data_IF_987555723498
#
_entry.id   IF_987555723498
#
_cell.length_a   1.000
_cell.length_b   1.000
_cell.length_c   1.000
_cell.angle_alpha   90.00
_cell.angle_beta   90.00
_cell.angle_gamma   90.00
#
_symmetry.space_group_name_H-M   'P 1'
#
loop_
_entity.id
_entity.type
_entity.pdbx_description
1 polymer ?
#
# COMPACT_ATOMS: atom_id res chain seq x y z
N UNK A 1 -20.63 -2.50 0.98
CA UNK A 1 -19.34 -2.22 0.73
C UNK A 1 -18.06 -2.52 1.27
N UNK A 2 -18.82 -1.86 2.75
CA UNK A 2 -17.50 -1.72 4.12
C UNK A 2 -16.78 -3.55 4.29
N UNK A 3 -17.62 -4.47 4.08
CA UNK A 3 -17.58 -6.07 4.13
C UNK A 3 -16.32 -6.15 3.09
N UNK A 4 -16.31 -5.74 2.00
CA UNK A 4 -15.95 -6.15 0.96
C UNK A 4 -13.79 -5.37 0.89
N UNK A 5 -13.97 -4.08 1.67
CA UNK A 5 -13.28 -2.91 1.91
C UNK A 5 -12.30 -3.91 3.43
N UNK A 6 -12.98 -4.46 4.19
CA UNK A 6 -12.54 -5.36 4.84
C UNK A 6 -11.81 -6.75 4.38
N UNK A 7 -12.18 -7.31 3.85
CA UNK A 7 -11.84 -8.73 3.27
C UNK A 7 -11.17 -8.26 1.95
N UNK A 8 -10.97 -7.01 1.51
CA UNK A 8 -9.51 -6.96 0.30
C UNK A 8 -8.40 -6.73 1.45
N UNK A 9 -8.71 -6.23 2.59
CA UNK A 9 -7.04 -6.07 3.51
C UNK A 9 -6.52 -7.23 4.16
N UNK A 10 -7.50 -8.05 4.59
CA UNK A 10 -7.53 -8.65 4.75
C UNK A 10 -6.58 -9.76 3.86
N UNK A 11 -6.89 -10.32 2.47
CA UNK A 11 -7.16 -10.74 1.70
C UNK A 11 -5.51 -10.45 1.28
N UNK A 12 -5.29 -9.05 0.74
CA UNK A 12 -4.30 -8.33 0.24
C UNK A 12 -2.99 -8.72 1.52
N UNK A 13 -3.30 -8.35 2.73
CA UNK A 13 -2.35 -8.66 4.02
C UNK A 13 -2.18 -9.95 3.98
N UNK A 14 -2.25 -11.22 3.89
CA UNK A 14 -2.04 -12.35 3.73
C UNK A 14 -1.32 -12.92 2.41
N UNK A 15 -1.81 -12.50 1.38
CA UNK A 15 -1.16 -12.37 0.10
C UNK A 15 0.23 -11.80 0.42
N UNK A 16 0.28 -10.38 0.59
CA UNK A 16 1.45 -10.10 0.94
C UNK A 16 2.34 -10.48 2.03
N UNK A 17 1.91 -11.03 2.88
CA UNK A 17 2.81 -11.55 4.03
C UNK A 17 3.42 -13.46 3.46
N UNK A 18 3.01 -13.81 2.74
CA UNK A 18 3.22 -15.58 2.32
C UNK A 18 4.00 -14.83 1.11
N UNK A 19 3.91 -13.84 0.24
CA UNK A 19 5.00 -13.62 -0.79
C UNK A 19 6.28 -12.74 -0.06
N UNK A 20 6.04 -12.14 1.22
CA UNK A 20 7.08 -12.10 1.98
C UNK A 20 7.69 -12.94 2.48
N UNK A 21 7.54 -14.09 2.74
CA UNK A 21 8.26 -15.14 3.26
C UNK A 21 8.73 -16.38 2.03
N UNK A 22 7.97 -15.85 1.36
CA UNK A 22 8.32 -16.72 -0.22
C UNK A 22 9.27 -15.89 -0.49
N UNK A 23 9.70 -14.38 -0.42
CA UNK A 23 10.72 -13.66 -0.93
C UNK A 23 12.04 -13.51 -0.10
N UNK A 24 12.13 -13.67 1.17
CA UNK A 24 12.83 -14.20 1.92
C UNK A 24 13.51 -15.45 1.99
N UNK A 25 12.74 -16.52 1.54
CA UNK A 25 13.52 -17.59 1.38
C UNK A 25 14.16 -17.76 0.18
N UNK A 26 14.57 -16.89 -0.82
CA UNK A 26 15.51 -16.59 -1.90
C UNK A 26 16.07 -15.26 -1.81
N UNK A 27 16.04 -14.51 -0.65
CA UNK A 27 17.02 -13.56 -0.10
C UNK A 27 18.34 -14.23 -0.58
N UNK A 28 19.32 -13.09 -1.24
CA UNK A 28 20.76 -13.41 -1.11
C UNK A 28 21.32 -12.83 0.02
N UNK A 29 22.05 -13.68 0.95
CA UNK A 29 22.68 -12.82 2.08
C UNK A 29 23.03 -11.58 2.48
N UNK A 30 23.50 -10.89 0.80
CA UNK A 30 23.44 -9.35 1.09
C UNK A 30 22.46 -8.45 0.08
N UNK A 31 21.36 -8.57 -0.02
CA UNK A 31 20.46 -8.08 -1.34
C UNK A 31 21.41 -6.49 -1.64
N UNK A 32 21.57 -6.45 -2.71
CA UNK A 32 22.04 -4.99 -3.17
C UNK A 32 21.23 -4.57 -4.44
N UNK A 33 20.80 -3.59 -4.17
CA UNK A 33 20.12 -2.55 -5.32
C UNK A 33 21.09 -1.65 -5.96
N UNK A 34 20.91 -1.79 -7.48
CA UNK A 34 21.99 -0.59 -8.18
C UNK A 34 20.93 0.90 -8.55
N UNK A 35 21.18 2.00 -7.51
CA UNK A 35 20.41 2.81 -8.20
C UNK A 35 21.48 3.92 -9.08
N UNK A 36 20.53 3.83 -10.33
CA UNK A 36 21.50 4.22 -11.21
C UNK A 36 21.15 5.56 -11.39
N UNK A 37 20.29 6.42 -10.95
CA UNK A 37 20.09 7.47 -10.96
C UNK A 37 21.42 8.20 -9.91
N UNK A 38 21.79 7.95 -8.92
CA UNK A 38 22.65 7.97 -7.80
C UNK A 38 23.89 7.45 -7.89
N UNK A 39 24.47 7.03 -8.96
CA UNK A 39 25.50 5.68 -8.90
C UNK A 39 25.59 5.21 -7.84
N UNK A 40 24.75 4.88 -7.08
CA UNK A 40 24.71 4.15 -5.84
C UNK A 40 24.41 2.99 -5.73
N UNK A 41 24.97 1.95 -4.88
CA UNK A 41 24.88 0.61 -4.54
C UNK A 41 24.35 0.85 -3.38
N UNK A 42 22.96 0.53 -2.71
CA UNK A 42 22.81 -0.02 -1.57
C UNK A 42 22.73 -1.42 -1.49
N UNK A 43 23.42 -1.51 -0.32
CA UNK A 43 23.46 -3.53 0.10
C UNK A 43 22.79 -3.24 1.90
N UNK A 44 21.81 -4.40 1.67
CA UNK A 44 20.94 -4.33 2.93
C UNK A 44 21.33 -6.16 3.37
N UNK A 45 21.30 -6.20 4.66
CA UNK A 45 20.75 -7.82 5.36
C UNK A 45 19.57 -8.28 4.84
N UNK A 46 19.85 -9.19 4.68
CA UNK A 46 18.67 -9.84 4.18
C UNK A 46 17.17 -9.71 5.37
N UNK A 47 17.69 -9.93 6.59
CA UNK A 47 17.09 -9.40 8.12
C UNK A 47 17.06 -8.17 7.79
N UNK A 48 17.80 -7.01 7.90
CA UNK A 48 17.19 -6.07 7.77
C UNK A 48 16.05 -5.53 6.61
N UNK A 49 15.80 -6.06 5.15
CA UNK A 49 14.74 -6.23 4.44
C UNK A 49 13.78 -6.64 4.63
N UNK A 50 14.00 -8.24 5.20
CA UNK A 50 12.74 -8.57 5.95
C UNK A 50 11.94 -8.17 6.82
N UNK A 51 12.60 -7.70 8.17
CA UNK A 51 12.16 -6.75 9.42
C UNK A 51 11.62 -5.72 8.42
N UNK A 52 11.82 -5.23 7.79
CA UNK A 52 11.59 -3.62 7.08
C UNK A 52 10.48 -3.61 5.96
N UNK A 53 10.36 -4.97 5.36
CA UNK A 53 9.11 -4.99 5.00
C UNK A 53 7.93 -5.81 5.92
N UNK A 54 8.14 -6.05 7.29
CA UNK A 54 6.96 -6.52 8.04
C UNK A 54 6.36 -5.63 8.68
N UNK A 55 7.67 -4.15 8.78
CA UNK A 55 7.16 -3.52 9.91
C UNK A 55 6.45 -2.01 9.35
N UNK A 56 7.20 -1.80 8.28
CA UNK A 56 6.63 -0.74 7.69
C UNK A 56 5.13 -1.10 6.93
N UNK A 57 4.86 -2.29 6.37
CA UNK A 57 3.75 -2.47 6.01
C UNK A 57 2.26 -2.26 7.22
N UNK A 58 2.82 -3.04 8.30
CA UNK A 58 2.20 -2.93 9.61
C UNK A 58 1.45 -1.58 9.88
N UNK A 59 2.52 -0.59 10.07
CA UNK A 59 2.43 0.90 10.04
C UNK A 59 1.08 1.14 9.62
N UNK A 60 1.45 1.51 8.29
CA UNK A 60 0.65 1.39 7.26
C UNK A 60 -0.62 1.19 7.16
N UNK A 61 -0.79 -0.20 7.76
CA UNK A 61 -1.89 -1.17 7.49
C UNK A 61 -2.88 -0.38 8.94
N UNK A 62 -2.09 -0.58 10.34
CA UNK A 62 -2.42 0.58 11.37
C UNK A 62 -2.92 1.67 11.22
N UNK A 63 -2.08 2.72 10.63
CA UNK A 63 -2.83 3.78 10.63
C UNK A 63 -4.09 3.66 10.01
N UNK A 64 -4.16 3.19 8.75
CA UNK A 64 -5.31 3.02 8.39
C UNK A 64 -6.56 2.69 8.85
N UNK A 65 -6.50 1.23 9.40
CA UNK A 65 -7.33 1.00 10.35
C UNK A 65 -7.97 1.84 11.89
N UNK A 66 -7.03 3.06 11.89
CA UNK A 66 -7.54 3.76 13.05
C UNK A 66 -8.06 4.56 12.37
N UNK A 67 -7.96 5.50 11.27
CA UNK A 67 -8.22 6.46 10.51
C UNK A 67 -9.49 6.00 10.29
N UNK A 68 -9.96 4.60 9.78
CA UNK A 68 -11.07 4.47 9.36
C UNK A 68 -12.37 4.02 10.89
N UNK A 69 -11.66 4.14 11.71
CA UNK A 69 -12.19 3.74 13.36
C UNK A 69 -12.44 4.83 13.63
N UNK A 70 -11.65 6.25 13.58
CA UNK A 70 -11.87 7.54 13.64
C UNK A 70 -13.51 7.61 12.88
N UNK A 71 -13.07 7.93 11.26
CA UNK A 71 -14.38 8.20 10.54
C UNK A 71 -15.39 7.40 10.41
N UNK A 72 -15.24 6.46 11.21
CA UNK A 72 -16.51 5.45 11.53
C UNK A 72 -17.51 6.47 13.05
N UNK A 73 -17.07 6.65 13.90
CA UNK A 73 -16.93 7.19 14.94
C UNK A 73 -17.60 8.89 15.04
N UNK A 74 -17.21 9.30 13.50
CA UNK A 74 -18.02 10.72 12.99
C UNK A 74 -19.17 10.94 12.92
N UNK A 75 -20.07 11.72 14.15
CA UNK A 75 -20.98 11.48 13.65
C UNK A 75 -22.06 12.63 12.09
N UNK A 76 -22.82 12.39 11.58
CA UNK A 76 -22.96 12.74 10.37
C UNK A 76 -24.10 14.18 10.46
N UNK A 77 -24.24 15.24 9.82
CA UNK A 77 -25.49 16.12 9.95
C UNK A 77 -24.68 17.23 9.12
N UNK A 78 -25.53 17.90 9.21
CA UNK A 78 -25.70 19.19 8.02
C UNK A 78 -24.48 20.36 8.25
N UNK A 79 -25.02 20.92 9.72
CA UNK A 79 -23.53 21.55 10.43
C UNK A 79 -22.09 20.80 10.83
N UNK A 80 -22.27 19.21 10.49
CA UNK A 80 -21.23 18.71 10.58
C UNK A 80 -19.98 18.45 9.76
N UNK A 81 -19.21 18.01 10.09
CA UNK A 81 -17.66 18.11 8.86
C UNK A 81 -18.27 16.61 7.72
N UNK A 82 -18.59 15.80 8.19
CA UNK A 82 -19.12 14.76 7.82
C UNK A 82 -20.67 15.21 7.22
N UNK A 83 -21.78 15.28 6.06
CA UNK A 83 -23.08 15.74 5.65
C UNK A 83 -23.58 14.48 5.73
N UNK A 84 -22.82 13.88 4.81
CA UNK A 84 -23.92 12.56 4.28
C UNK A 84 -23.16 11.02 4.85
N UNK A 85 -24.09 10.00 5.05
CA UNK A 85 -23.43 8.25 5.39
C UNK A 85 -22.89 7.94 4.59
N UNK A 86 -23.49 8.27 3.29
CA UNK A 86 -22.48 7.96 1.94
C UNK A 86 -21.06 8.21 1.52
N UNK A 87 -20.58 9.34 2.33
CA UNK A 87 -19.52 10.11 2.07
C UNK A 87 -18.65 9.62 3.47
N UNK A 88 -19.25 9.52 4.41
CA UNK A 88 -18.71 8.66 5.40
C UNK A 88 -17.74 6.98 5.12
N UNK A 89 -18.75 6.49 4.56
CA UNK A 89 -19.12 5.15 3.88
C UNK A 89 -17.90 5.12 3.15
N UNK A 90 -17.74 6.32 2.15
CA UNK A 90 -16.70 6.00 1.05
C UNK A 90 -15.46 6.79 1.50
N UNK A 91 -15.06 7.43 3.04
CA UNK A 91 -14.14 7.31 3.41
C UNK A 91 -13.36 6.44 3.76
N UNK A 92 -14.71 5.91 5.36
CA UNK A 92 -14.00 4.53 5.20
C UNK A 92 -13.24 3.40 4.69
N UNK A 93 -14.27 3.50 3.19
CA UNK A 93 -13.42 2.15 2.33
C UNK A 93 -12.45 2.92 1.54
N UNK A 94 -12.24 4.14 1.50
CA UNK A 94 -10.74 4.47 0.84
C UNK A 94 -9.75 4.26 2.16
N UNK A 95 -9.83 4.58 3.08
CA UNK A 95 -9.30 4.30 4.28
C UNK A 95 -8.28 2.83 4.42
N UNK A 96 -9.39 2.06 4.40
CA UNK A 96 -9.34 0.45 4.57
C UNK A 96 -8.70 -0.07 3.02
N UNK A 97 -9.14 0.28 2.13
CA UNK A 97 -8.46 0.40 0.62
C UNK A 97 -7.11 0.30 0.72
N UNK A 98 -6.71 1.51 0.72
CA UNK A 98 -5.76 2.13 1.24
C UNK A 98 -5.11 1.71 1.74
N UNK A 99 -4.72 0.58 2.63
CA UNK A 99 -3.91 -0.07 3.65
C UNK A 99 -3.79 -1.34 2.31
N UNK A 100 -5.15 -2.03 1.54
CA UNK A 100 -5.33 -3.12 1.08
C UNK A 100 -3.87 -2.81 -0.62
N UNK A 101 -3.81 -1.50 -0.58
CA UNK A 101 -3.19 -0.80 -2.29
C UNK A 101 -1.59 -0.82 -1.94
N UNK A 102 -1.47 -0.72 -0.45
CA UNK A 102 -0.07 -0.52 0.28
C UNK A 102 0.42 -1.95 0.16
N UNK A 103 0.05 -2.75 0.60
CA UNK A 103 0.25 -4.26 0.70
C UNK A 103 1.09 -4.54 -1.10
N UNK A 104 -0.20 -4.03 -2.05
CA UNK A 104 0.13 -4.70 -3.33
C UNK A 104 1.74 -3.88 -3.78
N UNK A 105 1.52 -2.37 -3.12
CA UNK A 105 2.53 -1.95 -3.57
C UNK A 105 3.95 -2.58 -2.95
N UNK A 106 4.49 -2.43 -1.89
CA UNK A 106 5.22 -3.42 -1.01
C UNK A 106 5.29 -4.35 -1.05
N UNK A 107 4.35 -5.40 -1.96
CA UNK A 107 5.06 -6.92 -2.53
C UNK A 107 5.63 -6.23 -4.04
N UNK A 108 4.94 -5.23 -4.35
CA UNK A 108 5.66 -4.83 -5.90
C UNK A 108 7.24 -4.72 -5.44
N UNK A 109 7.67 -3.66 -4.60
CA UNK A 109 9.02 -3.69 -4.15
C UNK A 109 9.83 -4.53 -3.69
N UNK A 110 9.76 -5.28 -3.01
CA UNK A 110 10.31 -6.52 -2.53
C UNK A 110 10.72 -7.90 -3.93
N UNK A 111 9.49 -7.43 -4.73
CA UNK A 111 9.70 -8.19 -5.67
C UNK A 111 11.24 -7.59 -6.74
N UNK A 112 10.98 -6.29 -6.81
CA UNK A 112 12.24 -6.03 -7.17
C UNK A 112 13.45 -6.26 -6.67
N UNK A 113 13.67 -6.01 -5.40
CA UNK A 113 14.73 -6.60 -4.67
C UNK A 113 15.03 -7.71 -4.59
N UNK A 114 14.11 -8.95 -4.82
CA UNK A 114 14.59 -9.87 -5.26
C UNK A 114 14.67 -10.45 -6.46
N UNK A 115 14.21 -10.04 -7.50
CA UNK A 115 14.46 -9.83 -9.07
C UNK A 115 15.90 -9.36 -9.69
N UNK A 116 16.38 -7.70 -8.36
CA UNK A 116 17.43 -7.06 -8.84
C UNK A 116 18.89 -7.64 -8.45
N UNK A 117 18.52 -8.87 -8.08
CA UNK A 117 19.86 -9.77 -7.32
C UNK A 117 19.75 -11.40 -7.98
N UNK A 118 18.91 -11.79 -8.49
CA UNK A 118 19.22 -12.88 -9.34
C UNK A 118 20.08 -12.60 -10.49
N UNK A 119 21.19 -13.67 -10.75
CA UNK A 119 22.13 -13.43 -11.53
C UNK A 119 21.73 -14.01 -12.95
N UNK A 120 20.39 -15.29 -12.81
CA UNK A 120 19.33 -15.50 -14.08
C UNK A 120 18.77 -14.34 -14.59
N UNK A 121 19.37 -13.92 -15.69
CA UNK A 121 18.93 -13.05 -16.67
C UNK A 121 17.29 -12.94 -17.24
N UNK A 122 16.73 -12.81 -16.07
CA UNK A 122 15.76 -11.92 -16.04
C UNK A 122 15.70 -10.85 -16.36
N UNK A 123 15.52 -10.25 -17.40
CA UNK A 123 16.32 -8.73 -17.40
C UNK A 123 15.52 -7.60 -16.53
N UNK A 124 16.84 -6.88 -16.27
CA UNK A 124 16.62 -5.71 -15.37
C UNK A 124 15.41 -4.82 -15.81
N UNK A 125 14.66 -4.69 -16.57
CA UNK A 125 13.58 -3.96 -16.98
C UNK A 125 12.41 -4.95 -17.00
N UNK A 126 12.37 -6.14 -16.59
CA UNK A 126 10.73 -6.94 -16.75
C UNK A 126 10.36 -6.83 -15.40
N UNK A 127 10.63 -6.13 -14.27
CA UNK A 127 9.84 -5.75 -13.13
C UNK A 127 9.92 -4.25 -12.72
N UNK A 128 10.08 -3.49 -14.10
CA UNK A 128 9.45 -2.48 -14.23
C UNK A 128 7.70 -1.80 -14.09
N UNK A 129 7.20 -2.44 -14.95
CA UNK A 129 6.38 -2.62 -14.92
C UNK A 129 5.09 -2.80 -13.78
N UNK A 130 5.80 -3.58 -13.26
CA UNK A 130 4.88 -4.08 -11.38
C UNK A 130 5.03 -2.71 -10.77
N UNK A 131 6.19 -1.76 -10.44
CA UNK A 131 6.15 -0.83 -9.82
C UNK A 131 5.63 0.40 -10.21
N UNK A 132 5.46 0.53 -11.79
CA UNK A 132 4.55 1.55 -12.33
C UNK A 132 3.19 0.91 -12.01
N UNK A 133 2.81 0.00 -11.99
CA UNK A 133 1.21 -0.49 -11.59
C UNK A 133 0.81 0.11 -9.91
N UNK A 134 1.59 -0.33 -8.74
CA UNK A 134 2.09 -0.22 -7.64
C UNK A 134 1.81 1.61 -7.26
N UNK A 135 2.76 2.13 -8.18
CA UNK A 135 2.78 3.63 -8.39
C UNK A 135 1.46 4.31 -8.49
N UNK A 136 0.93 3.62 -9.61
CA UNK A 136 -0.34 4.15 -10.41
C UNK A 136 -1.36 3.98 -9.47
N UNK A 137 -1.26 2.74 -9.33
CA UNK A 137 -2.86 2.58 -8.02
C UNK A 137 -2.82 3.12 -6.81
N UNK A 138 -1.30 3.61 -6.34
CA UNK A 138 -1.50 4.25 -5.08
C UNK A 138 -2.01 5.91 -5.43
N UNK A 139 -1.18 6.00 -6.80
CA UNK A 139 -1.68 7.61 -7.11
C UNK A 139 -2.88 7.92 -7.34
N UNK A 140 -3.80 6.76 -7.99
CA UNK A 140 -4.98 6.75 -7.98
C UNK A 140 -5.88 6.83 -6.80
N UNK A 141 -5.27 6.15 -5.68
CA UNK A 141 -6.33 5.79 -4.26
C UNK A 141 -5.98 8.01 -3.82
N UNK A 142 -4.20 7.82 -3.99
CA UNK A 142 -4.36 9.33 -3.10
C UNK A 142 -5.30 10.35 -3.70
N UNK A 143 -5.56 10.49 -5.12
CA UNK A 143 -6.31 11.45 -6.12
C UNK A 143 -8.16 11.34 -5.32
N UNK A 144 -7.99 9.81 -5.05
CA UNK A 144 -9.85 9.67 -4.86
C UNK A 144 -9.70 10.38 -3.43
N UNK A 145 -9.23 10.82 -2.92
CA UNK A 145 -9.19 11.16 -1.20
C UNK A 145 -9.76 12.65 -1.23
N UNK A 146 -9.18 13.78 -2.09
CA UNK A 146 -9.69 15.03 -2.27
C UNK A 146 -11.34 14.83 -2.91
N UNK A 147 -11.34 14.10 -4.01
CA UNK A 147 -12.73 13.76 -5.22
C UNK A 147 -13.67 13.50 -3.70
N UNK A 148 -13.14 12.57 -2.75
CA UNK A 148 -14.64 12.08 -1.58
C UNK A 148 -14.67 13.26 -1.15
N UNK A 149 -13.46 14.05 -0.35
CA UNK A 149 -13.79 15.63 0.40
C UNK A 149 -14.49 16.44 -0.37
N UNK A 150 -14.46 16.69 -1.94
CA UNK A 150 -15.19 17.80 -2.65
C UNK A 150 -16.60 17.53 -2.37
N UNK A 151 -17.08 16.27 -2.49
CA UNK A 151 -18.64 15.57 -3.15
C UNK A 151 -19.28 16.28 -1.55
N UNK A 152 -18.39 15.96 -0.20
CA UNK A 152 -19.08 16.09 0.81
C UNK A 152 -19.29 18.03 1.04
N UNK A 153 -18.80 18.18 0.33
CA UNK A 153 -18.76 19.70 0.52
C UNK A 153 -19.73 20.37 -0.87
N UNK A 154 -19.84 20.07 -2.12
CA UNK A 154 -21.05 19.96 -2.83
C UNK A 154 -22.14 19.86 -2.29
N UNK A 155 -23.16 18.82 -1.78
CA UNK A 155 -24.48 18.45 -1.56
C UNK A 155 -24.80 19.27 -0.28
N UNK A 156 -24.04 20.48 -0.30
CA UNK A 156 -24.33 21.48 0.89
C UNK A 156 -24.87 22.43 0.61
N UNK A 157 -24.61 22.89 -0.73
CA UNK A 157 -25.32 23.67 -1.60
C UNK A 157 -26.67 23.39 -2.09
#
# INVERSE_FOLDING_TARGET
MRRLAKAFLIISSLGYTSFLFYVYAYFADQPRIYVRFLNNELSFTSNTLFYTGIIVPIIVVLVCVLLASVIDKQPVGVRLYLKHAKVKDQLFNWSMGMAGIFNFFAAAVVSIVLFSNNEEGLTRTGYAPFLFIGVILLSVWIILLPVILFKNKQESH
#
